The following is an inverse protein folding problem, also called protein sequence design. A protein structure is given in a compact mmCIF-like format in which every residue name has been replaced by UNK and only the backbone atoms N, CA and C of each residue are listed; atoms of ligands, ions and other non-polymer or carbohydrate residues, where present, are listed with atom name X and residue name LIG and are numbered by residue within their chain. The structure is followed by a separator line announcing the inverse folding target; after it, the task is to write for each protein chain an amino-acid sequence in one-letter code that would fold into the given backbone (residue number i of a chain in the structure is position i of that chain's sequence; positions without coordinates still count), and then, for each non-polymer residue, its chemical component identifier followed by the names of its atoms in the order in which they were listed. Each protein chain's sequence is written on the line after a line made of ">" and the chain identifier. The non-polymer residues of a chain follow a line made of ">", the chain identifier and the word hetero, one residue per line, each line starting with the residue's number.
data_IF_927067565791
#
_entry.id   IF_927067565791
#
_cell.length_a   1.000
_cell.length_b   1.000
_cell.length_c   1.000
_cell.angle_alpha   90.00
_cell.angle_beta   90.00
_cell.angle_gamma   90.00
#
_symmetry.space_group_name_H-M   'P 1'
#
loop_
_entity.id
_entity.type
_entity.pdbx_description
1 polymer ?
#
# COMPACT_ATOMS: atom_id res chain seq x y z
N UNK A 1 4.76 9.12 -11.40
CA UNK A 1 4.41 9.22 -9.82
C UNK A 1 2.74 9.62 -10.48
N UNK A 2 1.74 8.76 -9.46
CA UNK A 2 0.64 9.11 -9.45
C UNK A 2 0.16 9.54 -7.99
N UNK A 3 -0.31 11.11 -7.56
CA UNK A 3 -0.96 11.19 -6.24
C UNK A 3 -2.82 11.25 -6.68
N UNK A 4 -3.25 10.65 -5.86
CA UNK A 4 -5.16 10.18 -5.91
C UNK A 4 -5.29 11.17 -4.80
N UNK A 5 -6.46 11.46 -4.71
CA UNK A 5 -7.59 12.41 -3.82
C UNK A 5 -8.64 12.44 -4.79
N UNK A 6 -9.57 11.71 -4.05
CA UNK A 6 -10.75 11.57 -4.54
C UNK A 6 -11.50 13.21 -4.46
N UNK A 7 -12.77 13.18 -5.42
CA UNK A 7 -13.38 14.40 -5.57
C UNK A 7 -15.10 14.16 -5.66
N UNK A 8 -15.71 15.27 -5.44
CA UNK A 8 -17.21 15.39 -5.96
C UNK A 8 -17.96 14.48 -4.96
N UNK A 9 -17.86 14.91 -3.20
CA UNK A 9 -18.41 14.85 -2.40
C UNK A 9 -18.10 16.15 -1.66
N UNK A 10 -19.50 16.31 -0.58
CA UNK A 10 -19.36 17.78 -0.01
C UNK A 10 -18.51 17.39 1.36
N UNK A 11 -17.26 18.25 1.31
CA UNK A 11 -16.34 18.10 2.90
C UNK A 11 -14.89 18.92 2.69
N UNK A 12 -15.13 19.69 3.21
CA UNK A 12 -13.74 20.34 3.33
C UNK A 12 -12.48 19.37 4.37
N UNK A 13 -12.65 18.42 5.16
CA UNK A 13 -11.22 17.56 5.19
C UNK A 13 -11.52 16.40 4.71
N UNK A 14 -13.08 16.17 4.12
CA UNK A 14 -13.01 15.05 3.66
C UNK A 14 -13.62 15.51 2.37
N UNK A 15 -13.21 15.29 0.60
CA UNK A 15 -11.81 15.26 0.71
C UNK A 15 -11.13 16.39 -0.05
N UNK A 16 -11.91 17.71 0.05
CA UNK A 16 -11.23 18.88 -0.73
C UNK A 16 -10.10 19.29 -0.03
N UNK A 17 -9.62 18.50 1.21
CA UNK A 17 -8.07 18.66 1.88
C UNK A 17 -6.96 18.23 0.83
N UNK A 18 -7.47 16.40 0.67
CA UNK A 18 -6.42 15.94 -0.28
C UNK A 18 -6.64 16.37 -1.70
N UNK A 19 -7.36 17.22 -2.53
CA UNK A 19 -7.17 17.96 -3.52
C UNK A 19 -6.79 19.10 -3.79
N UNK A 20 -6.89 19.97 -2.81
CA UNK A 20 -6.19 20.98 -2.59
C UNK A 20 -4.68 20.67 -2.13
N UNK A 21 -4.20 19.29 -1.67
CA UNK A 21 -2.70 19.68 -1.36
C UNK A 21 -2.23 18.58 -2.25
N UNK A 22 -2.85 18.14 -3.09
CA UNK A 22 -2.36 17.64 -4.91
C UNK A 22 -2.20 18.53 -5.76
N UNK A 23 -3.54 19.95 -5.21
CA UNK A 23 -2.88 21.25 -6.76
C UNK A 23 -1.52 21.80 -6.19
N UNK A 24 -1.67 22.19 -4.74
CA UNK A 24 -0.77 23.08 -4.23
C UNK A 24 1.03 22.26 -4.06
N UNK A 25 0.89 20.80 -4.23
CA UNK A 25 1.74 19.85 -4.33
C UNK A 25 2.45 20.14 -6.13
N UNK A 26 1.69 20.41 -7.07
CA UNK A 26 1.81 20.36 -8.40
C UNK A 26 2.33 21.70 -8.11
N UNK A 27 1.54 23.00 -8.05
CA UNK A 27 2.17 24.57 -7.46
C UNK A 27 3.73 24.53 -7.23
N UNK A 28 3.81 24.24 -6.24
CA UNK A 28 5.10 24.05 -5.34
C UNK A 28 6.15 23.43 -6.76
N UNK A 29 6.00 22.59 -7.00
CA UNK A 29 7.05 21.95 -7.97
C UNK A 29 7.31 23.21 -9.44
N UNK A 30 5.84 22.91 -9.89
CA UNK A 30 5.81 23.87 -11.34
C UNK A 30 6.40 25.28 -10.84
N UNK A 31 6.86 26.18 -9.55
CA UNK A 31 7.17 26.99 -9.21
C UNK A 31 8.62 26.76 -8.98
N UNK A 32 9.22 25.52 -7.92
CA UNK A 32 10.40 25.33 -8.32
C UNK A 32 11.48 25.46 -9.71
N UNK A 33 11.00 24.15 -10.26
CA UNK A 33 11.23 24.42 -11.56
C UNK A 33 11.47 25.80 -12.40
N UNK A 34 10.24 26.36 -12.62
CA UNK A 34 10.22 27.57 -13.18
C UNK A 34 11.70 28.62 -13.04
N UNK A 35 11.69 28.33 -11.33
CA UNK A 35 13.02 29.01 -10.72
C UNK A 35 14.28 28.85 -10.92
N UNK A 36 14.81 27.58 -11.42
CA UNK A 36 15.33 26.52 -11.56
C UNK A 36 16.33 26.22 -10.13
N UNK A 37 15.54 26.08 -8.91
CA UNK A 37 15.66 25.42 -7.73
C UNK A 37 15.84 23.70 -7.69
N UNK A 38 14.77 23.27 -8.93
CA UNK A 38 14.83 22.62 -9.26
C UNK A 38 14.88 22.03 -10.96
N UNK A 39 15.28 21.01 -10.93
CA UNK A 39 15.24 20.22 -12.51
C UNK A 39 14.15 20.36 -12.57
N UNK A 40 13.87 19.76 -14.14
CA UNK A 40 12.30 18.91 -14.67
C UNK A 40 12.93 17.71 -14.02
N UNK A 41 12.13 16.80 -13.63
CA UNK A 41 12.27 15.20 -13.13
C UNK A 41 12.05 14.51 -14.56
N UNK A 42 13.01 13.43 -14.45
CA UNK A 42 12.99 12.29 -15.35
C UNK A 42 11.30 12.20 -16.09
N UNK A 43 10.64 11.85 -14.54
CA UNK A 43 9.19 11.13 -14.87
C UNK A 43 8.36 11.96 -15.10
N UNK A 44 7.25 11.90 -15.52
CA UNK A 44 5.86 12.65 -14.86
C UNK A 44 5.22 12.09 -13.99
N UNK A 45 4.69 13.43 -13.07
CA UNK A 45 4.10 13.69 -12.05
C UNK A 45 2.59 13.56 -12.63
N UNK A 46 1.64 12.63 -11.98
CA UNK A 46 0.09 12.88 -12.17
C UNK A 46 -0.73 13.18 -10.80
N UNK A 47 -1.59 13.82 -10.98
CA UNK A 47 -2.49 14.30 -10.17
C UNK A 47 -3.67 14.00 -10.83
N UNK A 48 -4.10 12.87 -9.69
CA UNK A 48 -6.17 12.01 -10.05
C UNK A 48 -6.87 12.65 -8.98
N UNK A 49 -7.85 13.36 -9.87
CA UNK A 49 -8.92 13.41 -8.94
C UNK A 49 -10.40 12.55 -9.46
N UNK A 50 -11.31 12.10 -8.89
CA UNK A 50 -12.54 11.55 -9.33
C UNK A 50 -13.68 11.50 -8.03
N UNK A 51 -14.42 10.67 -8.45
CA UNK A 51 -15.05 10.57 -7.78
C UNK A 51 -14.73 8.73 -6.66
N UNK A 52 -14.69 8.95 -5.73
CA UNK A 52 -14.32 7.75 -4.78
C UNK A 52 -15.14 6.34 -5.10
N UNK A 53 -15.50 5.24 -5.18
CA UNK A 53 -13.59 5.18 -5.73
C UNK A 53 -13.93 4.57 -7.38
N UNK A 54 -15.23 4.61 -7.26
CA UNK A 54 -15.65 4.06 -8.88
C UNK A 54 -14.85 4.63 -9.93
N UNK A 55 -14.27 6.36 -10.16
CA UNK A 55 -13.78 6.99 -10.93
C UNK A 55 -12.60 6.28 -11.12
N UNK A 56 -11.73 6.35 -10.44
CA UNK A 56 -10.13 5.86 -10.45
C UNK A 56 -10.22 4.62 -10.44
N UNK A 57 -10.84 3.64 -10.41
CA UNK A 57 -10.99 2.48 -11.05
C UNK A 57 -11.87 1.83 -12.43
N UNK A 58 -13.10 2.87 -12.77
CA UNK A 58 -13.30 2.80 -14.40
C UNK A 58 -12.12 3.08 -15.03
N UNK A 59 -11.58 4.34 -14.38
CA UNK A 59 -10.49 5.33 -15.07
C UNK A 59 -9.60 3.74 -15.45
N UNK A 60 -8.64 3.34 -14.44
CA UNK A 60 -8.13 2.50 -14.61
C UNK A 60 -8.41 0.94 -15.37
N UNK A 61 -9.46 0.18 -15.40
CA UNK A 61 -10.34 -0.54 -16.41
C UNK A 61 -10.01 -0.63 -17.88
N UNK A 62 -10.61 0.78 -18.17
CA UNK A 62 -11.28 0.99 -18.94
C UNK A 62 -10.10 1.89 -19.95
N UNK A 63 -9.21 2.38 -19.74
CA UNK A 63 -7.98 3.78 -19.87
C UNK A 63 -7.00 3.27 -20.92
N UNK A 64 -6.83 2.82 -21.69
CA UNK A 64 -5.44 2.13 -21.97
C UNK A 64 -4.21 2.73 -21.91
N UNK A 65 -3.29 2.60 -21.44
CA UNK A 65 -2.13 3.19 -21.37
C UNK A 65 -0.95 1.96 -21.39
N UNK A 66 0.12 2.96 -21.95
CA UNK A 66 1.39 2.47 -22.40
C UNK A 66 2.14 2.12 -21.60
N UNK A 67 2.24 2.99 -20.68
CA UNK A 67 3.20 2.63 -19.32
C UNK A 67 2.06 2.30 -17.79
N UNK A 68 2.31 1.47 -17.00
CA UNK A 68 1.89 1.81 -15.84
C UNK A 68 2.73 2.80 -14.72
N UNK A 69 1.96 3.62 -13.73
CA UNK A 69 2.58 4.33 -12.93
C UNK A 69 3.65 3.24 -12.48
N UNK A 70 5.28 3.78 -11.80
CA UNK A 70 5.97 3.43 -10.77
C UNK A 70 5.82 3.45 -9.18
N UNK A 71 5.09 4.03 -9.22
CA UNK A 71 4.14 4.43 -7.71
C UNK A 71 3.21 5.66 -7.50
N UNK A 72 2.61 5.25 -6.70
CA UNK A 72 1.19 6.21 -6.09
C UNK A 72 1.42 6.94 -4.56
N UNK A 73 0.22 7.88 -4.07
CA UNK A 73 -0.16 7.84 -2.49
C UNK A 73 -1.35 8.38 -3.16
N UNK A 74 -2.30 7.59 -1.96
CA UNK A 74 -3.48 8.21 -1.38
C UNK A 74 -3.54 9.24 -0.36
N UNK A 75 -4.27 10.44 -1.13
CA UNK A 75 -3.95 11.36 0.09
C UNK A 75 -5.29 11.64 0.32
N UNK A 76 -5.76 11.35 1.72
CA UNK A 76 -7.29 11.65 1.90
C UNK A 76 -7.59 11.78 4.05
N UNK A 77 -8.66 12.94 4.22
CA UNK A 77 -8.51 13.01 5.48
C UNK A 77 -7.33 14.12 5.69
N UNK A 78 -6.81 15.16 5.43
CA UNK A 78 -5.14 15.96 5.29
C UNK A 78 -5.19 16.96 5.86
N UNK A 79 -4.79 17.41 6.80
CA UNK A 79 -4.05 18.83 7.48
C UNK A 79 -5.35 19.01 8.48
N UNK A 80 -5.85 18.35 9.14
CA UNK A 80 -6.95 18.60 10.46
C UNK A 80 -6.43 19.30 11.60
N UNK A 81 -7.14 19.97 12.04
CA UNK A 81 -6.49 20.90 13.30
C UNK A 81 -6.28 19.75 14.35
N UNK A 82 -5.13 20.88 15.47
CA UNK A 82 -4.81 19.39 16.17
C UNK A 82 -5.89 18.93 17.59
N UNK A 83 -6.64 18.98 17.59
CA UNK A 83 -7.84 19.14 18.68
C UNK A 83 -8.91 17.95 17.85
N UNK A 84 -8.73 17.79 16.15
CA UNK A 84 -9.57 17.19 16.03
C UNK A 84 -9.14 15.50 14.97
N UNK A 85 -7.83 15.97 15.49
CA UNK A 85 -6.77 14.32 15.24
C UNK A 85 -5.95 13.97 16.15
N UNK A 86 -5.78 14.31 17.37
CA UNK A 86 -5.33 14.59 18.37
C UNK A 86 -3.48 14.19 18.10
N UNK A 87 -3.27 15.70 16.93
CA UNK A 87 -1.78 15.70 16.60
C UNK A 87 -1.62 14.73 16.31
N UNK A 88 -2.08 13.70 15.46
CA UNK A 88 -1.90 13.02 14.73
C UNK A 88 -1.38 13.07 12.80
N UNK A 89 -0.51 12.41 12.26
CA UNK A 89 -0.38 12.33 10.73
C UNK A 89 0.22 10.89 10.88
N UNK A 90 -0.73 10.32 10.40
CA UNK A 90 -0.30 8.38 9.63
C UNK A 90 -0.02 8.67 8.25
N UNK A 91 1.14 7.78 8.27
CA UNK A 91 1.26 6.82 6.62
C UNK A 91 0.99 5.70 7.06
N UNK A 92 -0.02 5.15 5.89
CA UNK A 92 -0.17 3.65 5.68
C UNK A 92 0.58 3.31 4.58
N UNK A 93 0.51 1.94 5.14
CA UNK A 93 1.37 0.76 3.92
C UNK A 93 0.73 0.61 2.56
N UNK A 94 1.86 0.98 1.57
CA UNK A 94 0.69 0.43 0.52
C UNK A 94 0.33 -1.57 1.36
N UNK A 95 -0.37 -1.82 0.27
CA UNK A 95 -0.59 -3.29 0.16
C UNK A 95 0.23 -4.47 0.47
N UNK A 96 -0.20 -5.59 1.50
CA UNK A 96 1.31 -6.26 1.33
C UNK A 96 2.03 -6.83 0.50
N UNK A 97 1.20 -7.41 -0.28
CA UNK A 97 1.52 -7.67 -1.34
C UNK A 97 2.19 -7.01 -2.69
N UNK A 98 2.56 -5.93 -2.22
CA UNK A 98 2.93 -4.22 -3.18
C UNK A 98 4.61 -4.36 -2.83
N UNK A 99 5.23 -3.46 -3.45
CA UNK A 99 6.20 -3.02 -3.28
C UNK A 99 6.53 -1.81 -2.07
N UNK A 100 7.21 -2.46 -0.77
CA UNK A 100 7.14 -2.08 0.28
C UNK A 100 8.00 -0.41 0.70
N UNK A 101 9.19 -0.09 -0.27
CA UNK A 101 9.97 0.82 -0.33
C UNK A 101 9.10 2.32 -0.47
N UNK A 102 7.69 2.35 -0.89
CA UNK A 102 7.47 3.59 -0.87
C UNK A 102 6.59 4.07 1.13
N UNK A 103 6.78 2.82 1.43
CA UNK A 103 6.57 3.16 2.98
C UNK A 103 7.61 3.78 3.83
N UNK A 104 8.93 3.36 3.56
CA UNK A 104 10.21 3.78 4.04
C UNK A 104 10.74 5.35 3.71
N UNK A 105 10.27 5.50 2.17
CA UNK A 105 10.90 6.70 1.66
C UNK A 105 9.23 7.68 2.29
N UNK A 106 8.30 6.80 2.21
CA UNK A 106 7.35 8.48 3.33
C UNK A 106 7.70 8.47 3.91
N UNK A 107 8.41 7.24 5.50
CA UNK A 107 8.86 8.00 6.61
C UNK A 107 9.36 8.78 6.73
N UNK A 108 10.72 8.60 6.54
CA UNK A 108 11.94 9.63 5.89
C UNK A 108 10.95 11.01 5.33
N UNK A 109 10.53 10.83 4.08
CA UNK A 109 10.11 12.13 4.06
C UNK A 109 9.01 13.24 4.71
N UNK A 110 8.05 12.27 5.71
CA UNK A 110 7.12 12.74 6.29
C UNK A 110 7.81 13.28 8.05
N UNK A 111 8.70 12.56 8.38
CA UNK A 111 9.32 13.01 9.74
C UNK A 111 10.65 14.34 9.39
N UNK A 112 10.89 14.01 8.17
CA UNK A 112 12.12 15.20 7.96
C UNK A 112 10.89 16.70 7.65
N UNK A 113 9.81 16.40 7.15
CA UNK A 113 8.86 17.15 6.70
C UNK A 113 8.69 18.22 8.53
N UNK A 114 8.34 16.80 9.15
CA UNK A 114 7.53 17.97 10.66
C UNK A 114 8.83 18.03 11.16
N UNK A 115 10.08 17.63 11.22
CA UNK A 115 10.94 18.23 11.99
C UNK A 115 11.08 19.73 11.57
N UNK A 116 11.31 20.10 10.40
CA UNK A 116 11.68 21.22 9.73
C UNK A 116 10.42 22.37 9.82
N UNK A 117 9.36 21.86 9.71
CA UNK A 117 7.98 22.82 9.68
C UNK A 117 7.43 22.70 10.77
N UNK A 118 7.48 21.63 12.19
CA UNK A 118 6.57 21.75 13.26
C UNK A 118 5.58 22.15 13.32
N UNK A 119 4.58 21.24 12.73
CA UNK A 119 3.01 21.91 12.52
C UNK A 119 2.60 21.13 13.74
N UNK A 120 2.88 20.79 14.75
CA UNK A 120 2.41 19.90 15.87
C UNK A 120 1.94 18.44 15.69
N UNK A 121 2.23 17.96 14.75
CA UNK A 121 1.75 16.68 14.64
C UNK A 121 3.13 15.96 14.95
N UNK A 122 2.28 14.68 15.08
CA UNK A 122 3.64 13.25 15.47
C UNK A 122 2.91 12.55 14.24
N UNK A 123 4.18 11.65 13.49
CA UNK A 123 4.39 10.91 12.72
C UNK A 123 3.53 9.55 13.43
N UNK A 124 2.90 9.15 12.41
CA UNK A 124 2.76 7.47 12.80
C UNK A 124 2.79 7.02 11.59
N UNK A 125 3.54 5.24 11.83
CA UNK A 125 3.53 4.34 10.71
C UNK A 125 1.95 3.48 11.17
N UNK A 126 1.29 3.53 10.15
CA UNK A 126 -0.05 2.10 9.62
C UNK A 126 0.10 0.84 8.97
N UNK A 127 -0.18 -0.01 9.55
CA UNK A 127 -0.03 -1.36 8.43
C UNK A 127 -1.53 -0.75 7.11
N UNK A 128 -1.21 -1.12 6.52
CA UNK A 128 -2.50 -1.46 5.13
C UNK A 128 -3.58 -1.42 5.82
N UNK A 129 -4.63 -0.29 5.51
CA UNK A 129 -6.09 -0.91 5.65
C UNK A 129 -6.52 -0.67 3.92
N UNK A 130 -7.42 -1.00 3.54
CA UNK A 130 -8.61 -1.19 2.48
C UNK A 130 -9.76 -0.36 3.18
N UNK A 131 -9.46 1.05 2.07
CA UNK A 131 -10.67 2.00 2.36
C UNK A 131 -11.20 1.69 0.83
N UNK A 132 -12.44 2.20 0.07
CA UNK A 132 -12.79 2.41 -1.10
C UNK A 132 -11.71 2.76 -2.15
N UNK A 133 -10.70 4.13 -1.73
CA UNK A 133 -9.17 4.27 -2.41
C UNK A 133 -8.24 3.49 -2.38
N UNK A 134 -7.60 2.99 -1.38
CA UNK A 134 -6.39 2.37 -1.13
C UNK A 134 -6.37 1.28 -1.55
N UNK A 135 -7.80 0.40 -1.99
CA UNK A 135 -7.10 -0.84 -2.59
C UNK A 135 -6.92 -0.37 -4.49
N UNK A 136 -7.04 0.78 -4.83
CA UNK A 136 -5.50 1.18 -5.96
C UNK A 136 -4.27 0.58 -5.94
N UNK A 137 -4.23 0.24 -4.70
CA UNK A 137 -2.60 -0.78 -4.43
C UNK A 137 -3.01 -2.04 -5.13
N UNK A 138 -4.53 -2.62 -5.70
CA UNK A 138 -3.69 -3.69 -5.79
C UNK A 138 -3.13 -4.22 -7.05
N UNK A 139 -2.07 -5.48 -6.57
CA UNK A 139 -1.14 -6.03 -7.24
C UNK A 139 -1.35 -5.79 -8.57
N UNK A 140 -2.34 -6.47 -9.50
CA UNK A 140 -2.75 -6.26 -11.02
C UNK A 140 -2.98 -4.61 -11.35
N UNK A 141 -2.72 -4.00 -10.42
CA UNK A 141 -2.56 -2.70 -11.50
C UNK A 141 -1.24 -2.45 -11.05
N UNK A 142 -0.73 -3.21 -10.58
CA UNK A 142 1.55 -2.87 -11.41
C UNK A 142 2.09 -2.01 -10.49
N UNK A 143 1.32 -1.38 -9.42
CA UNK A 143 2.06 -0.31 -8.36
C UNK A 143 2.06 0.02 -7.22
N UNK A 144 3.20 0.56 -6.06
CA UNK A 144 2.66 0.56 -4.88
C UNK A 144 2.07 1.94 -4.46
N UNK A 145 0.94 1.92 -3.39
CA UNK A 145 0.40 3.48 -3.25
C UNK A 145 -0.12 3.61 -1.83
N UNK A 146 1.03 3.85 -0.67
CA UNK A 146 0.05 4.18 0.42
C UNK A 146 -1.07 5.46 1.06
N UNK A 147 -1.10 5.85 1.95
CA UNK A 147 -1.99 6.40 2.09
C UNK A 147 -1.44 7.39 3.38
N UNK A 148 -1.88 8.92 3.09
CA UNK A 148 -1.39 9.93 3.58
C UNK A 148 -3.20 10.43 4.47
N UNK A 149 -3.12 10.08 5.86
CA UNK A 149 -4.41 10.73 7.00
C UNK A 149 -3.67 11.81 7.93
N UNK A 150 -4.81 12.64 8.38
CA UNK A 150 -4.71 13.51 9.51
C UNK A 150 -5.62 12.97 10.83
N UNK A 151 -6.43 12.14 10.09
CA UNK A 151 -7.52 11.95 10.48
C UNK A 151 -7.84 10.92 12.07
N UNK A 152 -7.11 9.68 11.77
CA UNK A 152 -7.47 8.54 12.30
C UNK A 152 -7.27 8.47 13.59
N UNK A 153 -8.02 7.54 14.04
CA UNK A 153 -8.23 7.79 15.78
C UNK A 153 -7.94 5.94 15.57
N UNK A 154 -7.42 5.56 16.78
CA UNK A 154 -6.51 4.40 17.21
C UNK A 154 -7.57 3.55 17.72
N UNK A 155 -7.70 2.54 17.80
CA UNK A 155 -8.44 1.13 17.77
C UNK A 155 -10.31 1.72 17.13
N UNK A 156 -10.28 2.05 15.72
CA UNK A 156 -11.94 2.15 14.95
C UNK A 156 -11.46 1.57 14.06
N UNK A 157 -12.01 0.30 13.65
CA UNK A 157 -12.34 -0.46 12.36
C UNK A 157 -12.82 -0.18 11.35
N UNK A 158 -11.98 0.04 10.61
CA UNK A 158 -11.89 0.43 9.23
C UNK A 158 -13.06 -0.52 8.20
N UNK A 159 -14.53 0.28 7.87
CA UNK A 159 -15.38 -0.04 7.22
C UNK A 159 -16.08 -1.71 6.56
N UNK A 160 -15.47 -2.28 7.60
CA UNK A 160 -15.47 -4.33 7.15
C UNK A 160 -16.19 -4.53 8.89
N UNK A 161 -16.50 -3.69 9.72
CA UNK A 161 -17.43 -4.04 10.89
C UNK A 161 -18.78 -4.60 10.57
N UNK A 162 -19.16 -5.84 10.74
CA UNK A 162 -20.27 -6.58 10.93
C UNK A 162 -21.57 -5.44 11.17
N UNK A 163 -22.41 -4.87 10.47
CA UNK A 163 -23.33 -4.10 10.73
C UNK A 163 -23.98 -4.48 12.20
N UNK A 164 -23.39 -4.43 13.53
CA UNK A 164 -23.99 -4.87 14.79
C UNK A 164 -23.34 -3.74 16.32
N UNK A 165 -23.12 -2.55 15.35
CA UNK A 165 -22.37 -1.51 16.34
C UNK A 165 -22.66 -0.18 16.04
N UNK A 166 -23.49 0.87 16.88
CA UNK A 166 -23.23 2.46 16.45
C UNK A 166 -22.20 2.77 15.98
N UNK A 167 -21.45 2.83 14.97
CA UNK A 167 -20.27 3.31 14.76
C UNK A 167 -20.46 5.16 15.07
N UNK A 168 -19.63 5.57 16.35
CA UNK A 168 -19.57 6.68 16.32
C UNK A 168 -18.59 7.16 15.36
N UNK A 169 -18.57 8.26 14.67
CA UNK A 169 -17.44 8.31 13.27
C UNK A 169 -16.17 7.87 13.25
N UNK A 170 -15.56 6.74 12.21
CA UNK A 170 -14.74 6.32 11.96
C UNK A 170 -13.56 7.01 11.67
N UNK A 171 -13.72 8.42 11.28
CA UNK A 171 -12.06 9.49 11.54
C UNK A 171 -12.43 10.59 12.35
N UNK A 172 -13.26 11.19 12.67
CA UNK A 172 -13.15 12.22 12.93
C UNK A 172 -14.97 12.97 13.59
N UNK A 173 -15.21 13.59 14.47
CA UNK A 173 -16.72 13.58 14.45
C UNK A 173 -17.88 14.09 13.76
N UNK A 174 -17.14 14.85 12.51
CA UNK A 174 -17.82 15.67 11.76
C UNK A 174 -17.78 15.19 10.28
N UNK A 175 -17.28 14.24 9.96
CA UNK A 175 -17.25 12.96 8.89
C UNK A 175 -18.46 13.18 8.16
N UNK A 176 -18.66 13.05 7.07
CA UNK A 176 -19.77 12.74 6.03
C UNK A 176 -21.41 13.19 6.90
N UNK A 177 -20.61 15.04 7.35
CA UNK A 177 -21.94 15.81 7.79
C UNK A 177 -22.00 17.42 7.13
N UNK A 178 -22.86 17.89 7.69
CA UNK A 178 -22.45 19.62 6.96
C UNK A 178 -21.36 20.43 7.80
N UNK A 179 -21.17 19.52 8.90
CA UNK A 179 -20.21 20.10 9.73
C UNK A 179 -18.67 19.91 9.65
N UNK A 180 -18.75 19.01 8.17
CA UNK A 180 -17.06 19.06 7.80
C UNK A 180 -17.13 20.47 6.88
N UNK A 181 -16.24 21.39 7.38
CA UNK A 181 -16.28 23.35 7.32
C UNK A 181 -14.92 23.17 6.77
N UNK A 182 -14.00 24.46 6.51
CA UNK A 182 -13.00 24.51 6.73
C UNK A 182 -12.77 24.79 7.82
N UNK A 183 -13.44 25.09 8.77
CA UNK A 183 -13.04 25.56 10.07
C UNK A 183 -12.43 24.45 11.16
N UNK A 184 -12.28 22.92 10.38
CA UNK A 184 -11.81 21.81 10.74
C UNK A 184 -10.13 22.21 10.47
N UNK A 185 -9.66 22.55 9.45
CA UNK A 185 -9.03 22.42 8.43
C UNK A 185 -7.80 23.73 9.19
N UNK A 186 -6.52 22.78 9.30
CA UNK A 186 -4.94 23.65 10.01
C UNK A 186 -4.43 24.14 8.87
N UNK A 187 -3.96 25.19 8.57
CA UNK A 187 -3.33 26.21 7.61
C UNK A 187 -1.98 25.41 7.78
N UNK A 188 -1.18 24.78 8.84
CA UNK A 188 0.40 24.50 9.31
C UNK A 188 -0.02 23.39 8.77
N UNK A 189 -0.83 22.63 9.16
CA UNK A 189 -1.11 21.10 8.32
C UNK A 189 -1.25 20.83 7.34
N UNK A 190 -2.32 21.53 6.13
CA UNK A 190 -1.99 22.01 4.96
C UNK A 190 -0.83 21.80 4.13
N UNK A 191 0.31 23.05 4.88
CA UNK A 191 1.67 23.32 4.15
C UNK A 191 2.51 21.96 4.67
N UNK A 192 2.59 21.38 5.69
CA UNK A 192 3.42 20.55 5.69
C UNK A 192 2.86 19.07 5.03
N UNK A 193 1.90 18.85 4.99
CA UNK A 193 1.00 17.64 3.75
C UNK A 193 1.54 18.03 2.30
N UNK A 194 1.11 19.51 1.94
CA UNK A 194 1.56 19.64 0.45
C UNK A 194 3.06 19.66 0.27
N UNK A 195 3.81 19.89 1.80
CA UNK A 195 5.51 20.02 1.32
C UNK A 195 6.00 19.11 1.30
N UNK A 196 5.62 17.59 1.63
CA UNK A 196 5.30 16.22 2.05
C UNK A 196 5.76 15.59 0.92
N UNK A 197 4.46 15.87 0.68
CA UNK A 197 3.91 15.15 -1.13
C UNK A 197 4.59 15.82 -2.31
N UNK A 198 4.65 16.75 -2.46
CA UNK A 198 5.74 17.56 -3.11
C UNK A 198 7.00 16.92 -3.14
N UNK A 199 7.89 17.01 -2.54
CA UNK A 199 9.20 16.29 -1.89
C UNK A 199 9.12 14.87 -2.34
N UNK A 200 7.94 13.85 -1.68
CA UNK A 200 7.70 12.55 -2.28
C UNK A 200 7.82 12.47 -3.10
N UNK A 201 7.05 12.88 -3.77
CA UNK A 201 6.23 12.39 -5.65
C UNK A 201 7.57 12.96 -6.34
N UNK A 202 8.40 14.24 -6.00
CA UNK A 202 9.50 14.81 -6.88
C UNK A 202 10.42 13.90 -6.72
N UNK A 203 11.41 13.35 -5.69
CA UNK A 203 12.12 12.05 -5.09
C UNK A 203 12.03 11.10 -6.34
N UNK A 204 10.31 10.21 -5.92
CA UNK A 204 10.41 9.50 -7.00
C UNK A 204 10.21 9.25 -8.54
N UNK A 205 9.88 10.96 -9.01
CA UNK A 205 9.96 11.06 -10.09
C UNK A 205 11.36 11.64 -11.04
N UNK A 206 12.05 12.07 -10.17
CA UNK A 206 13.64 12.40 -10.43
C UNK A 206 14.43 11.60 -10.36
N UNK A 207 14.01 10.55 -9.15
CA UNK A 207 15.52 9.31 -9.09
C UNK A 207 15.89 8.96 -10.46
N UNK A 208 16.97 8.95 -10.90
CA UNK A 208 17.86 8.31 -11.51
C UNK A 208 18.32 6.50 -11.22
N UNK A 209 18.97 6.13 -12.13
CA UNK A 209 19.69 4.70 -11.95
C UNK A 209 20.43 4.79 -10.30
N UNK A 210 20.97 5.70 -10.08
CA UNK A 210 22.02 5.49 -9.01
C UNK A 210 20.92 5.80 -7.51
N UNK A 211 20.11 6.78 -7.64
CA UNK A 211 19.21 6.66 -6.20
C UNK A 211 18.23 5.44 -6.17
N UNK A 212 17.57 4.91 -7.42
CA UNK A 212 16.94 3.67 -7.61
C UNK A 212 17.88 2.37 -6.89
N UNK A 213 19.36 2.32 -7.15
CA UNK A 213 20.01 1.69 -6.64
C UNK A 213 20.51 1.49 -5.05
N UNK A 214 20.56 3.00 -4.44
CA UNK A 214 20.83 3.43 -2.73
C UNK A 214 19.80 3.05 -2.79
N UNK A 215 17.91 2.97 -2.91
CA UNK A 215 16.76 2.49 -2.54
C UNK A 215 16.98 1.29 -2.70
N UNK A 216 17.31 0.24 -3.58
CA UNK A 216 17.90 -0.92 -3.34
C UNK A 216 18.82 -2.05 -2.55
N UNK A 217 19.81 -0.89 -1.77
CA UNK A 217 20.52 -1.44 -0.82
C UNK A 217 19.88 -0.77 0.60
N UNK A 218 19.60 0.43 0.40
CA UNK A 218 18.26 0.25 1.61
C UNK A 218 17.12 -0.57 1.90
N UNK A 219 16.52 -0.81 0.45
CA UNK A 219 15.53 -2.44 0.97
C UNK A 219 15.94 -3.22 1.79
N UNK A 220 17.29 -3.67 1.24
CA UNK A 220 18.25 -5.04 1.12
C UNK A 220 18.52 -5.05 2.66
N UNK A 221 19.00 -4.59 3.08
CA UNK A 221 19.73 -3.99 4.47
C UNK A 221 18.77 -3.90 5.65
N UNK A 222 17.40 -3.05 5.33
CA UNK A 222 16.10 -3.01 6.50
C UNK A 222 15.74 -4.69 5.95
N UNK A 223 15.44 -5.59 5.37
CA UNK A 223 15.05 -6.59 5.43
C UNK A 223 16.04 -7.57 6.11
N UNK A 224 17.27 -7.57 5.87
CA UNK A 224 18.07 -8.17 6.41
C UNK A 224 18.00 -8.27 8.12
N UNK A 225 18.00 -7.02 8.22
CA UNK A 225 17.56 -6.62 9.72
C UNK A 225 16.65 -6.61 10.37
N UNK A 226 15.60 -6.87 9.52
CA UNK A 226 14.59 -7.44 10.05
C UNK A 226 14.60 -9.08 10.29
N UNK A 227 14.54 -9.81 9.30
CA UNK A 227 15.56 -11.02 9.34
C UNK A 227 15.67 -11.30 10.67
N UNK A 228 17.23 -10.72 11.01
CA UNK A 228 17.76 -11.08 12.47
C UNK A 228 16.99 -10.91 13.43
N UNK A 229 16.00 -10.56 13.47
CA UNK A 229 15.57 -10.25 14.41
C UNK A 229 14.35 -10.92 15.03
N UNK A 230 13.83 -11.92 13.74
CA UNK A 230 12.79 -12.98 13.95
C UNK A 230 13.53 -14.08 15.30
N UNK A 231 12.32 -14.09 15.60
CA UNK A 231 12.55 -15.49 16.74
C UNK A 231 11.21 -16.23 16.98
N UNK A 232 11.37 -17.33 17.64
CA UNK A 232 9.94 -18.32 17.72
C UNK A 232 9.63 -18.88 16.47
N UNK A 233 8.31 -19.93 17.10
CA UNK A 233 8.10 -21.08 16.32
C UNK A 233 7.65 -20.72 14.69
N UNK A 234 7.39 -19.26 14.31
CA UNK A 234 6.95 -19.01 12.75
C UNK A 234 8.55 -18.67 12.41
N UNK A 235 9.56 -18.82 12.38
CA UNK A 235 10.59 -18.16 12.03
C UNK A 235 10.67 -18.23 10.45
N UNK A 236 11.09 -19.87 10.04
CA UNK A 236 11.16 -19.96 8.93
C UNK A 236 9.84 -19.45 7.71
N UNK A 237 8.60 -19.23 8.36
CA UNK A 237 7.72 -18.61 7.54
C UNK A 237 7.59 -17.18 7.09
N UNK A 238 8.30 -16.77 8.31
CA UNK A 238 8.55 -15.36 8.54
C UNK A 238 9.82 -14.77 7.38
N UNK A 239 10.66 -15.25 7.37
CA UNK A 239 11.56 -15.12 6.85
C UNK A 239 11.26 -15.20 5.43
N UNK A 240 10.46 -16.30 4.83
CA UNK A 240 10.42 -16.44 3.70
C UNK A 240 8.94 -15.72 3.36
N UNK A 241 8.69 -15.23 3.91
CA UNK A 241 7.62 -13.83 3.79
C UNK A 241 8.39 -12.68 3.56
N UNK A 242 9.16 -12.20 4.61
CA UNK A 242 9.77 -11.50 4.18
C UNK A 242 10.73 -11.02 2.70
N UNK A 243 11.27 -12.38 2.30
CA UNK A 243 12.46 -12.82 1.08
C UNK A 243 11.01 -12.16 0.37
N UNK A 244 9.98 -12.77 0.01
CA UNK A 244 9.12 -12.89 -0.96
C UNK A 244 8.75 -10.71 -1.03
N UNK A 245 8.43 -10.38 -0.03
CA UNK A 245 7.90 -9.06 0.15
C UNK A 245 9.57 -8.20 -0.17
N UNK A 246 10.49 -8.43 -0.10
CA UNK A 246 11.93 -8.06 -0.50
C UNK A 246 11.69 -8.01 -1.70
N UNK A 247 11.47 -8.87 -2.76
CA UNK A 247 12.08 -9.32 -4.12
C UNK A 247 10.85 -8.93 -4.58
N UNK A 248 9.84 -8.44 -4.08
CA UNK A 248 8.51 -7.37 -5.28
C UNK A 248 8.96 -5.93 -4.99
N UNK A 249 9.80 -5.42 -4.05
CA UNK A 249 10.51 -4.31 -3.49
C UNK A 249 11.47 -4.18 -4.32
N UNK A 250 12.14 -5.14 -5.00
CA UNK A 250 13.60 -4.96 -5.60
C UNK A 250 13.03 -4.89 -7.07
N UNK A 251 12.15 -5.71 -7.36
CA UNK A 251 11.52 -6.15 -8.77
C UNK A 251 10.96 -4.66 -9.14
N UNK A 252 9.80 -4.08 -8.45
CA UNK A 252 9.14 -2.59 -8.83
C UNK A 252 10.19 -1.75 -8.74
N UNK A 253 11.44 -1.59 -7.98
CA UNK A 253 12.85 -0.35 -8.19
C UNK A 253 13.31 -0.85 -9.37
N UNK A 254 13.78 -2.19 -10.43
CA UNK A 254 14.51 -1.93 -11.61
C UNK A 254 13.63 -1.36 -12.49
N UNK A 255 12.70 -1.03 -12.33
CA UNK A 255 11.60 -0.23 -13.17
C UNK A 255 12.27 1.40 -13.06
N UNK A 256 13.39 1.64 -12.81
CA UNK A 256 13.50 2.81 -12.54
C UNK A 256 14.60 2.95 -13.91
N UNK A 257 15.57 1.70 -13.91
CA UNK A 257 16.33 1.57 -14.98
C UNK A 257 16.07 1.60 -16.08
N UNK A 258 16.75 2.49 -17.34
CA UNK A 258 16.13 2.85 -18.90
C UNK A 258 16.20 1.76 -19.24
N UNK A 259 15.47 0.99 -20.51
CA UNK A 259 16.14 -0.17 -21.07
C UNK A 259 17.24 -0.06 -21.88
N UNK A 260 18.31 0.27 -21.72
CA UNK A 260 19.51 1.43 -22.65
C UNK A 260 20.25 -0.16 -22.21
N UNK A 261 20.93 -0.56 -23.13
CA UNK A 261 22.26 -1.68 -23.05
C UNK A 261 23.18 -0.91 -22.66
N UNK A 262 23.79 0.13 -22.10
CA UNK A 262 24.80 0.72 -21.80
C UNK A 262 25.11 0.40 -20.54
N UNK A 263 26.88 0.62 -20.20
CA UNK A 263 27.71 -0.21 -19.06
C UNK A 263 26.82 0.73 -17.83
N UNK A 264 26.34 1.45 -17.38
CA UNK A 264 25.84 2.19 -16.38
C UNK A 264 24.47 1.30 -15.92
N UNK A 265 23.87 0.88 -17.34
CA UNK A 265 22.32 0.42 -16.81
C UNK A 265 22.40 -0.99 -16.37
N UNK A 266 23.46 -1.93 -17.52
CA UNK A 266 24.25 -3.32 -16.91
C UNK A 266 24.55 -3.24 -15.55
N UNK A 267 25.63 -2.19 -14.85
CA UNK A 267 26.25 -2.19 -13.83
C UNK A 267 24.78 -2.21 -13.04
N UNK A 268 24.07 -1.34 -12.87
CA UNK A 268 22.50 -1.04 -11.99
C UNK A 268 21.86 -2.13 -11.90
N UNK A 269 21.71 -3.28 -12.94
CA UNK A 269 20.67 -4.62 -13.25
C UNK A 269 21.85 -5.34 -12.69
N UNK A 270 23.01 -5.14 -12.74
CA UNK A 270 23.56 -6.42 -11.59
C UNK A 270 23.86 -6.37 -10.26
N UNK A 271 23.50 -5.24 -10.12
CA UNK A 271 23.43 -4.14 -8.23
C UNK A 271 21.92 -4.81 -7.89
N UNK A 272 20.97 -4.34 -8.54
CA UNK A 272 19.43 -5.35 -8.18
C UNK A 272 19.54 -7.06 -8.36
N UNK A 273 20.20 -7.51 -9.26
CA UNK A 273 20.85 -8.99 -8.79
C UNK A 273 21.34 -9.39 -7.91
N UNK A 274 22.76 -8.62 -7.45
CA UNK A 274 23.24 -8.77 -6.25
C UNK A 274 22.32 -8.27 -4.70
N UNK A 275 21.24 -7.46 -4.39
CA UNK A 275 20.63 -7.28 -3.91
C UNK A 275 19.59 -8.59 -3.52
N UNK A 276 18.90 -8.91 -4.74
CA UNK A 276 17.78 -10.48 -4.61
C UNK A 276 19.12 -11.74 -3.95
N UNK A 277 20.30 -11.71 -4.60
CA UNK A 277 20.85 -13.02 -4.20
C UNK A 277 21.11 -12.88 -2.68
N UNK A 278 21.53 -11.38 -2.13
CA UNK A 278 21.74 -11.27 -0.85
C UNK A 278 21.18 -11.67 0.21
N UNK A 279 19.66 -11.10 -0.18
CA UNK A 279 18.29 -11.79 0.61
C UNK A 279 18.30 -13.54 0.85
N UNK A 280 18.35 -13.94 -0.87
CA UNK A 280 18.03 -15.22 -0.77
C UNK A 280 19.29 -16.03 -0.02
N UNK A 281 20.36 -15.94 0.14
CA UNK A 281 21.56 -16.48 1.20
C UNK A 281 21.22 -15.85 2.41
N UNK A 282 20.89 -14.76 2.30
CA UNK A 282 20.77 -14.51 3.91
C UNK A 282 19.88 -15.31 5.27
N UNK A 283 20.43 -16.06 5.89
CA UNK A 283 19.90 -16.95 6.60
C UNK A 283 18.86 -18.57 6.05
N UNK A 284 19.45 -18.99 4.95
CA UNK A 284 19.01 -20.06 4.33
C UNK A 284 18.72 -21.19 5.19
N UNK A 285 16.74 -21.29 4.73
CA UNK A 285 16.59 -22.52 5.70
C UNK A 285 17.44 -23.66 5.72
N UNK A 286 17.56 -24.00 6.82
CA UNK A 286 18.16 -25.56 6.95
C UNK A 286 17.47 -26.64 6.01
N UNK A 287 18.33 -27.68 5.36
CA UNK A 287 17.42 -28.57 4.50
C UNK A 287 16.53 -29.20 5.43
N UNK A 288 15.75 -29.27 4.38
CA UNK A 288 13.88 -29.56 4.83
C UNK A 288 13.95 -31.18 5.86
N UNK A 289 14.54 -30.88 7.24
CA UNK A 289 13.74 -32.27 8.48
C UNK A 289 12.65 -32.68 7.69
N UNK A 290 12.51 -34.13 7.53
CA UNK A 290 10.95 -34.90 7.02
C UNK A 290 10.05 -35.24 8.32
N UNK A 291 9.80 -33.70 8.41
CA UNK A 291 8.42 -33.79 9.72
C UNK A 291 7.55 -32.89 9.18
N UNK A 292 7.03 -32.62 7.71
CA UNK A 292 5.62 -32.19 8.08
C UNK A 292 4.60 -33.02 7.76
N UNK A 293 3.28 -32.59 8.96
CA UNK A 293 2.04 -32.95 8.38
C UNK A 293 1.85 -33.08 6.81
N UNK A 294 1.30 -34.28 6.65
CA UNK A 294 0.81 -34.06 5.02
C UNK A 294 -0.31 -33.39 5.35
N UNK A 295 -0.15 -31.98 4.40
CA UNK A 295 -0.76 -31.51 3.93
C UNK A 295 -2.58 -32.14 3.12
N UNK A 296 -3.71 -31.59 3.65
CA UNK A 296 -4.90 -31.80 3.40
C UNK A 296 -4.66 -31.40 1.52
N UNK A 297 -5.54 -32.42 0.92
CA UNK A 297 -5.90 -32.22 -0.54
C UNK A 297 -6.08 -30.69 -1.23
N UNK A 298 -7.39 -30.30 -0.08
CA UNK A 298 -7.90 -28.89 0.33
C UNK A 298 -6.92 -27.89 0.16
N UNK A 299 -5.60 -28.35 1.00
CA UNK A 299 -4.63 -27.31 1.12
C UNK A 299 -3.50 -27.29 -0.03
N UNK A 300 -3.39 -27.95 -0.82
CA UNK A 300 -2.34 -28.31 -2.53
C UNK A 300 -3.51 -27.19 -3.29
N UNK A 301 -4.65 -27.07 -3.15
CA UNK A 301 -5.08 -26.29 -4.04
C UNK A 301 -4.04 -24.33 -4.51
N UNK A 302 -4.56 -24.13 -5.77
CA UNK A 302 -3.41 -23.01 -6.09
C UNK A 302 -4.76 -22.14 -6.89
N UNK A 303 -5.59 -20.98 -5.94
CA UNK A 303 -6.23 -19.80 -6.10
C UNK A 303 -5.61 -19.43 -7.25
N UNK A 304 -6.20 -18.49 -8.63
CA UNK A 304 -5.68 -17.86 -9.53
C UNK A 304 -6.59 -16.33 -9.42
N UNK A 305 -6.74 -15.52 -9.24
CA UNK A 305 -7.51 -14.61 -9.03
C UNK A 305 -7.89 -14.00 -10.42
N UNK A 306 -8.90 -13.89 -11.22
CA UNK A 306 -9.48 -13.90 -12.47
C UNK A 306 -10.64 -12.05 -12.45
N UNK A 307 -10.62 -11.34 -11.08
CA UNK A 307 -11.21 -9.89 -10.75
C UNK A 307 -10.20 -8.92 -10.34
N UNK A 308 -10.30 -8.29 -10.84
CA UNK A 308 -9.83 -6.68 -10.40
C UNK A 308 -10.72 -6.16 -8.98
N UNK A 309 -9.57 -6.09 -7.54
CA UNK A 309 -10.34 -6.07 -6.56
C UNK A 309 -10.71 -6.78 -5.53
N UNK A 310 -11.58 -6.53 -4.59
CA UNK A 310 -12.18 -7.64 -3.83
C UNK A 310 -13.31 -7.11 -3.68
N UNK A 311 -14.69 -8.22 -3.31
CA UNK A 311 -15.87 -8.05 -3.78
C UNK A 311 -16.37 -6.86 -2.54
N UNK A 312 -17.11 -6.63 -2.84
CA UNK A 312 -17.86 -5.46 -1.85
C UNK A 312 -19.10 -6.70 -0.94
N UNK A 313 -19.09 -6.85 -0.07
CA UNK A 313 -20.09 -7.49 1.09
C UNK A 313 -21.87 -7.17 0.45
N UNK A 314 -21.74 -5.37 -0.27
CA UNK A 314 -23.07 -4.97 0.06
C UNK A 314 -23.69 -5.64 -1.59
N UNK A 315 -22.87 -5.88 -2.30
CA UNK A 315 -23.21 -6.35 -3.91
C UNK A 315 -22.89 -7.77 -3.93
N UNK A 316 -22.67 -8.62 -3.13
CA UNK A 316 -22.55 -9.79 -3.00
C UNK A 316 -23.25 -11.05 -2.69
N UNK A 317 -24.05 -12.11 -3.21
CA UNK A 317 -25.14 -12.79 -3.01
C UNK A 317 -24.87 -13.48 -1.35
N UNK A 318 -26.18 -12.86 -0.49
CA UNK A 318 -25.71 -13.46 1.32
C UNK A 318 -25.18 -14.52 1.81
N UNK A 319 -25.64 -15.66 1.10
CA UNK A 319 -25.03 -17.14 1.46
C UNK A 319 -23.81 -17.18 0.92
N UNK A 320 -22.84 -16.21 0.05
CA UNK A 320 -21.07 -16.10 0.06
C UNK A 320 -21.21 -14.87 0.55
N UNK A 321 -21.39 -13.71 0.87
CA UNK A 321 -21.29 -13.09 1.84
C UNK A 321 -20.53 -13.18 3.00
N UNK A 322 -21.73 -14.41 4.12
CA UNK A 322 -21.72 -15.07 4.91
C UNK A 322 -20.57 -15.70 4.93
N UNK A 323 -20.34 -16.54 4.50
CA UNK A 323 -19.17 -16.97 4.03
C UNK A 323 -17.45 -16.32 4.46
N UNK A 324 -17.83 -15.28 3.48
CA UNK A 324 -16.74 -14.71 3.47
C UNK A 324 -16.39 -13.58 4.55
N UNK A 325 -17.65 -13.30 5.61
CA UNK A 325 -17.46 -12.86 6.92
C UNK A 325 -17.17 -13.62 7.75
N UNK A 326 -17.64 -15.06 8.08
CA UNK A 326 -17.43 -15.83 8.76
C UNK A 326 -15.84 -16.22 8.96
N UNK A 327 -15.29 -16.39 7.48
CA UNK A 327 -13.60 -16.05 7.46
C UNK A 327 -13.02 -15.43 8.75
N UNK A 328 -13.64 -14.24 8.59
CA UNK A 328 -12.65 -13.46 9.67
C UNK A 328 -11.24 -12.65 8.90
N UNK A 329 -11.16 -13.38 7.58
CA UNK A 329 -10.08 -12.26 6.76
C UNK A 329 -10.30 -11.73 6.06
N UNK A 330 -9.17 -10.34 6.57
CA UNK A 330 -9.18 -8.89 5.86
C UNK A 330 -9.47 -8.98 3.93
N UNK A 331 -10.35 -8.31 3.28
CA UNK A 331 -10.90 -8.42 2.11
C UNK A 331 -9.68 -8.36 0.72
N UNK A 332 -8.63 -8.02 1.00
CA UNK A 332 -7.59 -7.89 0.18
C UNK A 332 -6.52 -9.26 0.60
N UNK A 333 -7.02 -10.53 1.30
CA UNK A 333 -6.22 -11.32 1.54
C UNK A 333 -6.74 -12.30 0.11
N UNK A 334 -7.88 -11.96 -0.75
CA UNK A 334 -7.91 -12.51 -1.83
C UNK A 334 -6.49 -12.39 -2.82
N UNK A 335 -5.92 -10.94 -2.63
CA UNK A 335 -4.40 -10.87 -3.47
C UNK A 335 -3.49 -11.87 -3.40
N UNK A 336 -3.73 -12.70 -2.23
CA UNK A 336 -2.64 -13.92 -2.42
C UNK A 336 -2.67 -14.90 -2.99
N UNK A 337 -4.21 -14.79 -4.19
CA UNK A 337 -4.05 -15.85 -5.30
C UNK A 337 -3.73 -15.40 -6.73
N UNK A 338 -2.20 -15.60 -6.57
CA UNK A 338 -1.47 -15.31 -7.74
C UNK A 338 -0.86 -16.28 -8.56
N UNK A 339 -1.61 -17.46 -8.41
CA UNK A 339 -1.52 -18.67 -9.29
C UNK A 339 -0.10 -19.58 -9.08
N UNK A 340 0.41 -19.30 -8.07
CA UNK A 340 1.81 -20.04 -7.66
C UNK A 340 1.07 -20.47 -6.34
N UNK A 341 0.94 -19.46 -5.81
CA UNK A 341 0.82 -20.44 -4.14
C UNK A 341 -0.31 -21.35 -4.28
N UNK A 342 -0.22 -22.19 -2.75
CA UNK A 342 -1.09 -22.91 -2.41
C UNK A 342 -1.22 -22.75 -1.21
N UNK A 343 -2.97 -22.57 -0.65
CA UNK A 343 -3.42 -22.33 0.33
C UNK A 343 -2.82 -22.38 1.28
N UNK A 344 -2.11 -24.12 1.63
CA UNK A 344 -1.27 -23.77 2.56
C UNK A 344 -0.04 -22.65 3.25
N UNK A 345 0.34 -22.49 1.97
CA UNK A 345 1.51 -20.83 1.72
C UNK A 345 0.78 -19.72 2.02
N UNK A 346 -0.46 -19.76 1.18
CA UNK A 346 -1.83 -18.42 1.65
C UNK A 346 -1.57 -18.05 3.43
N UNK A 347 -2.29 -19.32 3.85
CA UNK A 347 -2.36 -19.47 5.39
C UNK A 347 -0.96 -19.21 6.08
N UNK A 348 0.26 -19.53 5.84
CA UNK A 348 1.82 -18.56 6.08
C UNK A 348 1.56 -17.34 6.12
N UNK A 349 1.38 -17.14 5.03
CA UNK A 349 1.31 -15.64 4.96
C UNK A 349 0.56 -15.03 5.67
N UNK A 350 -0.45 -15.17 5.91
CA UNK A 350 -1.72 -14.12 6.43
C UNK A 350 -1.73 -14.29 7.92
N UNK A 351 -0.59 -15.47 8.56
CA UNK A 351 -0.44 -15.34 9.90
C UNK A 351 0.94 -14.55 9.87
N UNK A 352 1.58 -14.56 9.20
CA UNK A 352 2.76 -13.54 9.25
C UNK A 352 2.09 -11.97 9.02
N UNK A 353 1.50 -11.94 8.11
CA UNK A 353 0.74 -10.53 7.89
C UNK A 353 -0.11 -10.29 9.27
N UNK A 354 -0.97 -10.99 9.94
CA UNK A 354 -1.61 -10.72 10.55
C UNK A 354 -0.76 -10.76 12.19
N UNK A 355 0.55 -11.30 12.03
CA UNK A 355 1.20 -11.66 13.34
C UNK A 355 0.58 -12.33 14.29
N UNK A 356 -0.89 -12.82 13.64
CA UNK A 356 -1.50 -13.99 14.96
C UNK A 356 -1.96 -15.60 13.72
N UNK A 357 -2.01 -16.73 14.73
CA UNK A 357 -2.32 -17.71 13.88
C UNK A 357 -3.51 -17.61 13.22
N UNK A 358 -3.65 -17.63 11.59
CA UNK A 358 -4.93 -18.20 11.10
C UNK A 358 -4.98 -19.50 10.31
N UNK A 359 -6.79 -19.88 10.64
CA UNK A 359 -7.00 -20.86 11.00
C UNK A 359 -7.39 -21.24 9.43
N UNK A 360 -6.36 -22.55 8.41
CA UNK A 360 -6.47 -22.86 7.17
C UNK A 360 -7.78 -23.30 6.56
N UNK A 361 -8.59 -23.64 7.55
CA UNK A 361 -10.12 -24.08 7.42
C UNK A 361 -10.96 -22.85 6.83
N UNK A 362 -10.43 -21.69 7.56
CA UNK A 362 -11.30 -20.25 7.61
C UNK A 362 -10.81 -19.93 6.17
N UNK A 363 -9.46 -20.27 5.68
CA UNK A 363 -8.57 -19.59 4.27
C UNK A 363 -9.36 -20.90 3.14
N UNK A 364 -9.48 -21.89 3.45
CA UNK A 364 -10.18 -22.80 2.23
C UNK A 364 -11.78 -21.79 1.97
N UNK A 365 -12.73 -22.00 3.08
CA UNK A 365 -13.61 -21.25 2.80
C UNK A 365 -13.64 -20.22 2.12
N UNK A 366 -13.23 -18.98 2.93
CA UNK A 366 -12.42 -17.91 2.16
C UNK A 366 -12.20 -17.94 0.52
N UNK A 367 -11.47 -18.60 0.47
CA UNK A 367 -11.13 -18.78 -1.16
C UNK A 367 -12.15 -20.14 -2.07
N UNK A 368 -13.24 -20.71 -1.16
CA UNK A 368 -14.00 -21.78 -1.99
C UNK A 368 -15.39 -20.18 -2.21
N UNK A 369 -15.47 -19.60 -1.60
CA UNK A 369 -16.72 -18.51 -1.69
C UNK A 369 -16.11 -17.54 -2.91
N UNK A 370 -15.01 -17.37 -3.05
CA UNK A 370 -14.72 -16.67 -4.11
C UNK A 370 -14.45 -17.34 -5.39
N UNK A 371 -14.24 -18.28 -5.54
CA UNK A 371 -14.26 -19.82 -6.19
C UNK A 371 -15.99 -19.65 -6.80
N UNK A 372 -16.44 -19.27 -6.42
CA UNK A 372 -18.05 -19.51 -6.55
C UNK A 372 -18.63 -17.95 -7.22
N UNK A 373 -17.74 -16.60 -6.45
CA UNK A 373 -17.87 -15.67 -7.20
C UNK A 373 -17.82 -15.61 -8.45
N UNK A 374 -16.82 -16.34 -9.05
CA UNK A 374 -15.98 -16.60 -10.16
C UNK A 374 -14.72 -15.39 -9.85
N UNK A 375 -14.30 -15.00 -9.11
CA UNK A 375 -13.30 -14.37 -8.54
C UNK A 375 -11.96 -14.77 -8.61
N UNK A 376 -11.99 -16.26 -8.53
CA UNK A 376 -10.36 -17.05 -8.82
C UNK A 376 -10.86 -17.92 -9.52
N UNK A 377 -10.38 -18.62 -9.99
CA UNK A 377 -10.35 -20.21 -10.78
C UNK A 377 -8.75 -20.61 -9.84
N UNK A 378 -9.14 -22.43 -10.01
CA UNK A 378 -8.12 -23.29 -9.70
C UNK A 378 -7.20 -23.50 -10.45
N UNK A 379 -5.85 -23.63 -10.11
CA UNK A 379 -5.07 -23.60 -11.23
C UNK A 379 -4.56 -25.57 -10.97
N UNK A 380 -4.66 -25.83 -12.04
CA UNK A 380 -4.75 -27.35 -12.27
C UNK A 380 -3.46 -28.23 -11.73
#
# INVERSE_FOLDING_TARGET
>A
MWALAHSNEPGALDNASGVAVCIEAARILEKLIHKGALQRPHRSIRMLHGYECYGFFHYLEHTKRNELPLAGVNIDTVGAKLEHCHGRLEWHATVPMSAGFVNRLGRTVFRKTLELANPGYHYHDAPFVATSDTLIGDPQYGFPCPWLTTTRREGQAMFYAPYKKPVRSLFYDQYHSSADTPALLSRSGLRACATAIAAYLYFLADADTQQASELASSETRYFINRMNRIKGRNRSAMIEYLRDAHRISITQLKRWIPPTQNAKSREAVAHFDYCLNEIDQHLKPPQKTKGRQRATKELKRVPRRTALLSPTLENTPSPIADRIEASGLEPWALFWADGVRTLAQITQCLTCEYKKPVDSKKVCQFFDAHYDLGYITWNK
#
